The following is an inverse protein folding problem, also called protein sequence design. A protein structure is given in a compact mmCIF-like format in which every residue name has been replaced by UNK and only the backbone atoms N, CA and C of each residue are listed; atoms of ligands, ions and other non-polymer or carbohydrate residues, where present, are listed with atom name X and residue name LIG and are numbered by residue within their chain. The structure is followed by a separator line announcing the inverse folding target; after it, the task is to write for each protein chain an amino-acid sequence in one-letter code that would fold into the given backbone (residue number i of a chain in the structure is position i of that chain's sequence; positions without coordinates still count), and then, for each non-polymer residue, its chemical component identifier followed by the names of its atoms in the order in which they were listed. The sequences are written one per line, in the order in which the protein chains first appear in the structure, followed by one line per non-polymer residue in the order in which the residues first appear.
data_IF_206867013042
#
_entry.id   IF_206867013042
#
_cell.length_a   1.000
_cell.length_b   1.000
_cell.length_c   1.000
_cell.angle_alpha   90.00
_cell.angle_beta   90.00
_cell.angle_gamma   90.00
#
_symmetry.space_group_name_H-M   'P 1'
#
loop_
_entity.id
_entity.type
_entity.pdbx_description
1 polymer ?
#
# COMPACT_ATOMS: atom_id res chain seq x y z
N UNK A 1 -10.91 -9.94 -7.90
CA UNK A 1 -11.08 -8.19 -7.92
C UNK A 1 -10.56 -7.88 -6.67
N UNK A 2 -10.17 -6.78 -6.73
CA UNK A 2 -9.21 -6.77 -5.41
C UNK A 2 -10.18 -4.56 -4.96
N UNK A 3 -9.71 -4.26 -3.44
CA UNK A 3 -10.02 -3.21 -2.98
C UNK A 3 -12.12 -2.91 -3.51
N UNK A 4 -11.76 -1.43 -3.89
CA UNK A 4 -12.93 -1.08 -3.59
C UNK A 4 -13.71 -0.91 -4.86
N UNK A 5 -14.83 -1.59 -5.35
CA UNK A 5 -15.40 -2.16 -6.58
C UNK A 5 -16.26 -1.05 -7.23
N UNK A 6 -16.54 0.12 -6.82
CA UNK A 6 -17.50 0.55 -7.02
C UNK A 6 -19.22 0.57 -7.18
N UNK A 7 -19.82 0.38 -8.73
CA UNK A 7 -21.16 0.26 -9.12
C UNK A 7 -21.09 -1.74 -8.71
N UNK A 8 -21.08 -1.82 -7.59
CA UNK A 8 -21.39 -3.25 -7.06
C UNK A 8 -21.77 -3.04 -5.67
N UNK A 9 -22.52 -4.44 -5.45
CA UNK A 9 -23.05 -4.88 -4.11
C UNK A 9 -21.77 -4.62 -2.95
N UNK A 10 -21.86 -4.15 -1.68
CA UNK A 10 -21.38 -4.15 -0.51
C UNK A 10 -20.70 -5.14 -0.32
N UNK A 11 -21.55 -6.12 -0.30
CA UNK A 11 -21.00 -7.61 0.03
C UNK A 11 -19.81 -8.01 -1.24
N UNK A 12 -20.41 -7.65 -2.46
CA UNK A 12 -18.84 -8.14 -3.47
C UNK A 12 -17.67 -7.20 -4.08
N UNK A 13 -17.20 -6.34 -2.80
CA UNK A 13 -16.31 -5.87 -2.60
C UNK A 13 -14.78 -6.65 -2.24
N UNK A 14 -13.48 -6.38 -2.69
CA UNK A 14 -12.50 -6.99 -2.16
C UNK A 14 -11.71 -6.30 -1.45
N UNK A 15 -12.58 -6.19 -0.21
CA UNK A 15 -11.72 -5.69 1.17
C UNK A 15 -11.14 -6.40 1.84
N UNK A 16 -11.09 -7.85 1.59
CA UNK A 16 -10.81 -8.27 3.28
C UNK A 16 -9.55 -9.57 2.38
N UNK A 17 -9.61 -9.66 1.00
CA UNK A 17 -8.98 -10.84 0.76
C UNK A 17 -7.26 -10.97 1.17
N UNK A 18 -6.31 -9.82 1.10
CA UNK A 18 -5.32 -9.75 1.70
C UNK A 18 -5.50 -10.55 3.33
N UNK A 19 -6.86 -9.84 4.25
CA UNK A 19 -6.39 -10.60 5.51
C UNK A 19 -6.66 -11.68 5.51
N UNK A 20 -7.83 -12.30 4.89
CA UNK A 20 -8.11 -14.10 4.95
C UNK A 20 -7.35 -15.17 4.02
N UNK A 21 -6.85 -14.48 2.74
CA UNK A 21 -5.36 -15.11 2.53
C UNK A 21 -4.16 -15.29 3.04
N UNK A 22 -4.07 -13.93 3.36
CA UNK A 22 -2.47 -13.50 4.52
C UNK A 22 -2.58 -14.81 5.15
N UNK A 23 -3.48 -15.45 5.96
CA UNK A 23 -3.66 -17.09 7.20
C UNK A 23 -3.21 -17.74 6.45
N UNK A 24 -3.09 -18.00 5.29
CA UNK A 24 -2.49 -19.35 4.73
C UNK A 24 -1.09 -19.82 4.59
N UNK A 25 -0.71 -21.09 5.19
CA UNK A 25 0.77 -21.01 5.06
C UNK A 25 1.51 -21.17 3.56
N UNK A 26 2.46 -20.54 4.08
CA UNK A 26 3.20 -20.32 2.59
C UNK A 26 2.42 -19.79 1.15
N UNK A 27 1.13 -19.16 1.40
CA UNK A 27 1.32 -17.93 0.44
C UNK A 27 1.27 -17.68 -0.12
N UNK A 28 2.02 -17.12 -1.29
CA UNK A 28 2.27 -15.90 -1.83
C UNK A 28 1.51 -14.88 -2.50
N UNK A 29 1.27 -13.69 -1.94
CA UNK A 29 0.19 -12.57 -2.47
C UNK A 29 0.65 -11.45 -3.42
N UNK A 30 0.32 -11.13 -4.44
CA UNK A 30 0.93 -9.75 -5.89
C UNK A 30 -0.02 -8.94 -5.62
N UNK A 31 0.21 -7.74 -5.63
CA UNK A 31 -0.91 -6.68 -6.04
C UNK A 31 -0.01 -5.64 -7.17
N UNK A 32 -0.24 -5.81 -8.65
CA UNK A 32 0.25 -5.27 -9.31
C UNK A 32 -0.46 -3.71 -9.48
N UNK A 33 0.62 -2.88 -9.85
CA UNK A 33 0.44 -1.37 -9.71
C UNK A 33 -0.43 -1.01 -11.00
N UNK A 34 -0.05 -1.77 -12.24
CA UNK A 34 -0.72 -1.00 -13.25
C UNK A 34 -0.65 -2.44 -14.69
N UNK A 35 -1.00 -2.52 -15.91
CA UNK A 35 -1.43 -2.96 -16.83
C UNK A 35 -0.20 -4.18 -17.33
N UNK A 36 1.06 -3.53 -16.96
CA UNK A 36 2.26 -4.44 -17.39
C UNK A 36 2.46 -4.63 -16.26
N UNK A 37 3.04 -4.58 -15.08
CA UNK A 37 3.01 -5.56 -13.63
C UNK A 37 2.06 -6.48 -13.97
N UNK A 38 0.80 -6.21 -14.01
CA UNK A 38 0.32 -7.51 -14.11
C UNK A 38 0.44 -8.39 -15.08
N UNK A 39 0.86 -7.77 -16.24
CA UNK A 39 1.08 -9.24 -16.97
C UNK A 39 2.38 -10.02 -16.74
N UNK A 40 3.61 -9.19 -16.09
CA UNK A 40 4.80 -9.67 -15.80
C UNK A 40 4.96 -10.83 -14.77
N UNK A 41 3.79 -10.15 -13.64
CA UNK A 41 3.30 -10.75 -12.72
C UNK A 41 2.54 -12.18 -12.81
N UNK A 42 1.32 -12.56 -13.82
CA UNK A 42 1.15 -13.10 -14.40
C UNK A 42 2.40 -14.26 -14.90
N UNK A 43 3.04 -13.91 -15.64
CA UNK A 43 4.25 -15.07 -15.88
C UNK A 43 5.04 -15.23 -14.75
N UNK A 44 5.36 -14.36 -14.04
CA UNK A 44 5.63 -15.32 -12.56
C UNK A 44 5.13 -15.73 -12.34
N UNK A 45 3.64 -15.79 -11.73
CA UNK A 45 2.68 -16.72 -11.20
C UNK A 45 2.48 -18.46 -11.47
N UNK A 46 2.86 -18.22 -13.59
CA UNK A 46 2.70 -19.30 -13.84
C UNK A 46 4.06 -20.56 -13.52
N UNK A 47 5.33 -19.71 -13.49
CA UNK A 47 6.37 -20.53 -13.05
C UNK A 47 6.97 -20.36 -11.54
N UNK A 48 6.11 -20.23 -10.74
CA UNK A 48 5.83 -20.30 -9.20
C UNK A 48 5.40 -21.64 -8.81
N UNK A 49 6.12 -22.34 -7.95
CA UNK A 49 6.20 -23.35 -7.45
C UNK A 49 5.16 -23.33 -6.15
N UNK A 50 4.32 -22.93 -5.93
CA UNK A 50 3.42 -22.47 -4.47
C UNK A 50 2.06 -22.37 -4.78
N UNK A 51 1.43 -21.84 -3.45
CA UNK A 51 0.11 -20.89 -3.65
C UNK A 51 0.42 -19.50 -3.94
N UNK A 52 -0.51 -19.53 -5.40
CA UNK A 52 0.21 -17.69 -5.66
C UNK A 52 -1.18 -17.15 -5.56
N UNK A 53 -1.85 -15.68 -5.19
CA UNK A 53 -2.68 -15.32 -5.25
C UNK A 53 -1.78 -13.79 -6.23
N UNK A 54 -2.74 -13.82 -7.68
CA UNK A 54 -2.56 -11.95 -8.05
C UNK A 54 -3.90 -10.84 -7.35
N UNK A 55 -3.62 -10.29 -6.82
CA UNK A 55 -4.56 -9.23 -6.80
C UNK A 55 -4.94 -7.97 -7.08
N UNK A 56 -5.81 -7.93 -8.25
CA UNK A 56 -6.21 -6.73 -9.19
C UNK A 56 -7.26 -5.89 -8.73
N UNK A 57 -7.67 -4.73 -9.59
CA UNK A 57 -9.12 -3.75 -9.22
C UNK A 57 -9.82 -4.48 -10.86
N UNK A 58 -11.65 -4.29 -10.62
CA UNK A 58 -12.11 -4.19 -11.75
C UNK A 58 -11.64 -3.09 -12.15
N UNK A 59 -12.07 -2.74 -13.42
CA UNK A 59 -12.26 -1.23 -14.50
C UNK A 59 -11.29 -1.73 -15.05
N UNK A 60 -11.05 -0.23 -15.44
CA UNK A 60 -9.73 0.08 -17.04
C UNK A 60 -8.51 -0.20 -15.95
N UNK A 61 -7.47 -1.20 -16.35
CA UNK A 61 -5.98 -0.98 -15.97
C UNK A 61 -5.47 0.25 -15.71
N UNK A 62 -4.88 0.65 -15.17
CA UNK A 62 -4.13 1.44 -15.20
C UNK A 62 -2.73 1.55 -15.73
N UNK A 63 -2.47 3.03 -16.37
CA UNK A 63 -1.46 3.13 -17.63
C UNK A 63 -0.29 3.47 -17.12
N UNK A 64 -0.41 4.79 -16.13
CA UNK A 64 0.87 5.40 -15.79
C UNK A 64 1.92 4.39 -15.34
N UNK A 65 3.03 5.05 -14.76
CA UNK A 65 4.09 4.55 -14.26
C UNK A 65 4.99 3.35 -15.19
N UNK A 66 4.68 3.66 -16.73
CA UNK A 66 5.02 2.15 -17.13
C UNK A 66 6.55 1.94 -17.74
N UNK A 67 7.25 3.22 -17.26
CA UNK A 67 8.97 3.06 -17.01
C UNK A 67 9.14 2.33 -16.40
N UNK A 68 8.48 2.13 -14.62
CA UNK A 68 8.77 1.50 -13.80
C UNK A 68 8.48 0.36 -14.07
N UNK A 69 9.67 -0.67 -14.33
CA UNK A 69 9.20 -2.22 -14.91
C UNK A 69 10.26 -3.19 -14.22
N UNK A 70 11.27 -2.96 -13.43
CA UNK A 70 11.96 -3.80 -12.87
C UNK A 70 11.65 -4.91 -12.87
N UNK A 71 12.21 -6.33 -12.91
CA UNK A 71 11.63 -7.89 -12.96
C UNK A 71 11.36 -7.99 -11.52
N UNK A 72 10.11 -8.88 -11.68
CA UNK A 72 9.48 -9.65 -10.56
C UNK A 72 10.18 -10.27 -10.02
N UNK A 73 10.82 -10.58 -8.91
CA UNK A 73 11.80 -11.33 -7.63
C UNK A 73 10.80 -11.19 -6.61
N UNK A 74 10.95 -12.23 -5.88
CA UNK A 74 9.82 -13.23 -5.04
C UNK A 74 10.21 -12.41 -3.69
N UNK A 75 9.08 -11.37 -3.05
CA UNK A 75 9.12 -10.88 -2.00
C UNK A 75 9.96 -9.32 -2.15
N UNK A 76 10.16 -9.03 -3.32
CA UNK A 76 10.74 -7.57 -3.66
C UNK A 76 10.46 -6.89 -4.08
N UNK A 77 10.06 -4.94 -3.70
CA UNK A 77 9.39 -3.92 -3.78
C UNK A 77 9.97 -3.12 -4.82
N UNK A 78 9.55 -1.97 -5.22
CA UNK A 78 9.85 -0.62 -6.61
C UNK A 78 10.07 -0.14 -6.03
N UNK A 79 11.03 0.87 -5.78
CA UNK A 79 10.87 2.18 -5.53
C UNK A 79 10.78 2.99 -7.06
N UNK A 80 9.62 3.68 -6.59
CA UNK A 80 9.14 4.43 -7.69
C UNK A 80 9.91 5.76 -7.54
N UNK A 81 9.75 6.39 -6.54
CA UNK A 81 10.81 7.71 -6.45
C UNK A 81 11.04 7.91 -4.64
N UNK A 82 12.43 8.24 -4.80
CA UNK A 82 13.07 8.40 -3.65
C UNK A 82 12.84 9.66 -3.00
N UNK A 83 12.84 9.61 -1.34
CA UNK A 83 12.40 10.79 -0.87
C UNK A 83 13.09 11.00 0.50
N UNK A 84 12.87 11.58 1.07
CA UNK A 84 12.93 11.92 2.75
C UNK A 84 12.44 11.79 4.03
N UNK A 85 13.05 11.82 4.81
CA UNK A 85 11.23 11.18 6.28
C UNK A 85 10.44 10.79 6.07
N UNK A 86 9.51 10.44 4.98
CA UNK A 86 8.46 9.54 4.83
C UNK A 86 8.45 8.82 3.63
N UNK A 87 8.37 7.66 3.49
CA UNK A 87 7.94 6.67 2.52
C UNK A 87 6.76 6.09 2.59
N UNK A 88 5.85 6.47 1.54
CA UNK A 88 4.60 5.76 0.92
C UNK A 88 4.54 4.40 0.67
N UNK A 89 4.48 3.71 1.38
CA UNK A 89 4.69 1.98 0.72
C UNK A 89 3.48 1.16 0.30
N UNK A 90 3.21 1.25 -1.16
CA UNK A 90 1.56 1.32 -1.17
C UNK A 90 1.64 -0.01 -2.10
N UNK A 91 0.33 -0.53 -1.69
CA UNK A 91 -0.45 -2.07 -2.18
C UNK A 91 -1.30 -1.74 -3.88
N UNK A 92 -0.71 -1.88 -4.88
CA UNK A 92 -1.30 -2.56 -5.87
C UNK A 92 -1.51 -0.96 -6.16
N UNK A 93 -3.38 -0.68 -6.36
CA UNK A 93 -3.92 0.33 -6.85
C UNK A 93 -3.48 1.49 -6.24
N UNK A 94 -2.86 1.50 -4.73
CA UNK A 94 -2.94 2.33 -4.48
C UNK A 94 -1.34 3.15 -4.40
N UNK A 95 -0.46 2.75 -5.25
CA UNK A 95 0.54 3.08 -6.15
C UNK A 95 0.25 4.87 -6.72
N UNK A 96 -0.51 4.89 -7.22
CA UNK A 96 -1.34 6.26 -7.56
C UNK A 96 -1.48 7.36 -6.67
N UNK A 97 -0.88 7.21 -6.07
CA UNK A 97 -0.29 8.26 -5.20
C UNK A 97 0.87 9.39 -5.57
N UNK A 98 0.91 9.99 -6.46
CA UNK A 98 1.66 10.94 -6.97
C UNK A 98 0.87 12.61 -6.50
N UNK A 99 0.06 12.78 -6.33
CA UNK A 99 -0.71 13.62 -6.31
C UNK A 99 -0.80 13.74 -4.13
N UNK A 100 -0.52 12.89 -3.65
CA UNK A 100 -0.10 12.78 -2.45
C UNK A 100 1.56 13.49 -2.16
N UNK A 101 2.43 12.47 -2.96
CA UNK A 101 3.76 13.54 -2.70
C UNK A 101 3.48 14.61 -2.96
N UNK A 102 3.09 15.38 -4.34
CA UNK A 102 2.67 16.78 -4.30
C UNK A 102 2.00 17.29 -3.61
N UNK A 103 1.20 17.40 -2.46
CA UNK A 103 0.54 17.85 -1.60
C UNK A 103 1.68 17.82 -0.34
N UNK A 104 2.10 16.67 -0.03
CA UNK A 104 3.12 16.63 0.70
C UNK A 104 4.64 18.00 1.07
N UNK A 105 4.60 17.87 -0.52
CA UNK A 105 5.99 18.85 -0.46
C UNK A 105 5.16 20.19 -0.70
N UNK A 106 4.26 20.56 -1.03
CA UNK A 106 3.58 21.74 -1.21
C UNK A 106 3.20 22.34 0.39
N UNK A 107 2.49 21.59 1.83
CA UNK A 107 2.17 21.96 2.45
C UNK A 107 3.04 21.34 3.96
N UNK A 108 4.03 21.00 3.57
CA UNK A 108 4.94 20.69 4.63
C UNK A 108 6.63 20.84 4.54
N UNK A 109 6.52 20.84 3.01
CA UNK A 109 8.04 21.18 2.16
C UNK A 109 8.74 19.70 2.27
N UNK A 110 7.91 18.19 2.05
CA UNK A 110 8.25 17.16 2.38
C UNK A 110 8.61 16.47 1.26
N UNK A 111 9.49 15.75 1.12
CA UNK A 111 9.59 15.03 -0.31
C UNK A 111 9.53 13.27 0.27
N UNK A 112 8.69 12.95 -0.07
CA UNK A 112 7.72 11.29 0.16
C UNK A 112 8.25 10.52 -0.75
N UNK A 113 8.83 9.17 -0.30
CA UNK A 113 9.18 8.58 -1.05
C UNK A 113 7.82 7.81 -1.95
N UNK A 114 8.24 7.41 -3.08
CA UNK A 114 6.58 6.11 -2.95
C UNK A 114 7.26 4.83 -3.80
N UNK A 115 6.95 4.06 -2.82
CA UNK A 115 7.15 2.87 -2.41
C UNK A 115 6.20 1.86 -3.18
N UNK A 116 6.21 0.46 -4.16
CA UNK A 116 5.57 -0.33 -4.93
C UNK A 116 5.69 -1.44 -4.21
N UNK A 117 4.64 -2.03 -3.39
CA UNK A 117 4.92 -3.01 -2.36
C UNK A 117 5.18 -4.06 -2.99
N UNK A 118 4.42 -4.39 -4.24
CA UNK A 118 4.30 -5.60 -5.10
C UNK A 118 3.94 -6.29 -4.53
N UNK A 119 4.42 -7.51 -3.55
CA UNK A 119 4.02 -8.14 -2.60
C UNK A 119 3.71 -7.84 -1.18
N UNK A 120 2.48 -8.61 -1.05
CA UNK A 120 1.75 -8.14 0.38
C UNK A 120 2.17 -9.52 0.81
N UNK A 121 2.50 -10.67 0.28
CA UNK A 121 3.10 -11.79 1.66
C UNK A 121 4.05 -12.60 0.35
N UNK A 122 5.28 -12.66 0.78
CA UNK A 122 6.31 -12.00 1.73
C UNK A 122 6.51 -10.71 1.61
N UNK A 123 6.56 -9.76 2.66
CA UNK A 123 6.63 -7.87 2.65
C UNK A 123 8.58 -8.40 2.28
N UNK A 124 8.95 -7.45 1.97
CA UNK A 124 10.10 -6.58 1.33
C UNK A 124 11.09 -6.31 3.13
N UNK A 125 11.28 -7.31 3.44
CA UNK A 125 12.00 -7.27 4.77
C UNK A 125 13.58 -6.13 4.90
N UNK A 126 13.80 -6.46 3.27
CA UNK A 126 15.57 -6.30 3.00
C UNK A 126 15.29 -4.38 2.56
N UNK A 127 14.00 -4.17 2.04
CA UNK A 127 13.95 -2.97 2.24
C UNK A 127 13.19 -2.14 3.34
N UNK A 128 12.58 -2.55 3.92
CA UNK A 128 11.92 -1.56 5.80
C UNK A 128 13.47 -1.66 6.75
N UNK A 129 14.10 -2.93 6.50
CA UNK A 129 15.48 -2.47 7.49
C UNK A 129 16.16 -1.31 6.55
N UNK A 130 16.27 -1.29 5.42
CA UNK A 130 17.10 0.02 5.05
C UNK A 130 16.76 1.51 5.03
N UNK A 131 15.32 1.20 5.59
CA UNK A 131 14.66 2.67 5.35
C UNK A 131 14.52 3.16 7.16
N UNK A 132 15.28 2.70 7.83
CA UNK A 132 16.10 2.61 9.20
C UNK A 132 16.57 4.11 9.25
N UNK A 133 17.99 4.56 8.19
CA UNK A 133 18.29 5.32 8.07
C UNK A 133 18.31 6.66 7.39
N UNK A 134 17.00 6.53 6.92
CA UNK A 134 16.49 7.35 5.99
C UNK A 134 15.09 8.19 6.77
N UNK A 135 14.18 7.28 7.08
CA UNK A 135 12.81 7.45 7.15
C UNK A 135 12.45 7.40 8.09
N UNK A 136 11.66 8.37 8.97
CA UNK A 136 11.38 8.94 10.17
C UNK A 136 9.72 8.10 10.43
N UNK A 137 9.03 8.06 9.00
CA UNK A 137 8.19 7.71 9.09
C UNK A 137 7.47 6.66 8.05
N UNK A 138 6.90 5.35 7.90
CA UNK A 138 6.69 4.46 6.96
C UNK A 138 4.97 4.78 6.84
N UNK A 139 4.05 5.21 5.96
CA UNK A 139 2.83 4.98 5.58
C UNK A 139 2.66 3.90 4.78
N UNK A 140 2.00 2.98 5.08
CA UNK A 140 1.41 1.76 4.19
C UNK A 140 0.08 1.97 4.00
N UNK A 141 -0.51 1.74 2.31
CA UNK A 141 -1.58 2.51 1.78
C UNK A 141 -2.23 0.53 1.04
N UNK A 142 -3.10 0.82 1.81
CA UNK A 142 -3.72 -0.67 1.41
C UNK A 142 -5.18 -0.28 0.94
N UNK A 143 -5.91 -1.20 0.06
CA UNK A 143 -7.03 -1.22 -0.49
C UNK A 143 -8.05 -2.73 0.33
N UNK A 144 -7.67 -2.76 1.88
CA UNK A 144 -8.20 -3.65 2.78
C UNK A 144 -8.32 -2.96 4.06
N UNK A 145 -9.10 -4.34 4.66
CA UNK A 145 -9.21 -3.62 6.26
C UNK A 145 -7.83 -3.70 6.96
N UNK A 146 -8.02 -3.13 7.58
CA UNK A 146 -6.56 -2.95 8.64
C UNK A 146 -6.19 -4.04 9.47
N UNK A 147 -7.62 -4.96 9.77
CA UNK A 147 -7.10 -6.03 10.65
C UNK A 147 -6.81 -7.18 9.87
N UNK A 148 -5.80 -7.47 9.99
CA UNK A 148 -4.93 -8.79 9.28
C UNK A 148 -3.80 -8.18 7.47
N UNK A 149 -4.31 -7.00 7.43
CA UNK A 149 -3.84 -6.21 6.37
C UNK A 149 -2.26 -6.49 6.57
N UNK A 150 -2.09 -5.54 5.02
CA UNK A 150 -0.43 -5.15 4.63
C UNK A 150 0.54 -4.05 6.06
N UNK A 151 -0.37 -3.55 6.16
CA UNK A 151 0.49 -2.64 7.29
C UNK A 151 0.26 -3.13 8.58
N UNK A 152 -0.05 -4.04 9.10
CA UNK A 152 -0.27 -4.87 10.39
C UNK A 152 0.77 -5.73 10.15
N UNK A 153 1.06 -6.11 9.10
CA UNK A 153 2.69 -7.05 8.65
C UNK A 153 3.70 -6.05 9.35
N UNK A 154 3.57 -5.09 8.04
CA UNK A 154 4.43 -4.01 8.15
C UNK A 154 4.92 -3.88 9.45
N UNK A 155 4.15 -2.93 10.56
CA UNK A 155 4.38 -2.55 11.86
C UNK A 155 4.72 -3.76 12.73
N UNK A 156 4.66 -4.87 12.41
CA UNK A 156 4.58 -5.70 13.74
C UNK A 156 6.83 -6.60 13.04
N UNK A 157 6.76 -6.47 11.94
CA UNK A 157 8.14 -6.42 11.63
C UNK A 157 9.16 -5.33 11.98
N UNK A 158 8.52 -4.56 11.50
CA UNK A 158 9.42 -3.01 12.19
C UNK A 158 9.14 -3.08 13.95
N UNK A 159 8.61 -3.44 14.74
CA UNK A 159 8.47 -4.00 15.88
C UNK A 159 9.68 -5.04 16.55
N UNK A 160 9.29 -6.02 15.59
CA UNK A 160 10.22 -7.04 16.23
C UNK A 160 11.69 -7.04 15.81
N UNK A 161 11.86 -6.05 14.75
CA UNK A 161 13.44 -5.64 14.43
C UNK A 161 13.65 -4.51 15.36
N UNK A 162 13.25 -3.95 15.48
CA UNK A 162 13.15 -2.82 16.56
C UNK A 162 13.78 -1.63 15.98
N UNK A 163 13.04 -1.42 14.67
CA UNK A 163 13.28 -0.54 13.87
C UNK A 163 13.22 1.24 13.84
N UNK A 164 13.48 2.07 13.79
CA UNK A 164 13.51 3.86 14.34
C UNK A 164 12.86 4.34 13.64
N UNK A 165 11.73 3.87 12.94
CA UNK A 165 10.35 4.71 12.14
C UNK A 165 9.54 4.50 12.62
N UNK A 166 8.36 5.15 12.82
CA UNK A 166 6.84 5.19 12.77
C UNK A 166 6.15 4.57 12.07
N UNK A 167 5.03 3.61 11.88
CA UNK A 167 4.14 2.86 11.05
C UNK A 167 3.06 3.57 11.07
N UNK A 168 2.84 4.09 10.29
CA UNK A 168 0.62 4.57 9.88
C UNK A 168 0.39 4.15 9.02
N UNK A 169 -0.70 3.36 9.33
CA UNK A 169 -1.67 2.21 8.57
C UNK A 169 -2.70 3.00 7.94
N UNK A 170 -2.32 3.14 6.50
CA UNK A 170 -4.06 3.58 5.78
C UNK A 170 -4.74 2.58 4.79
N UNK A 171 -5.96 1.92 6.02
CA UNK A 171 -6.71 0.87 5.28
C UNK A 171 -8.12 0.91 5.69
N UNK A 172 -8.42 0.39 4.96
CA UNK A 172 -10.19 0.49 4.49
C UNK A 172 -10.61 0.19 6.47
N UNK A 173 -12.04 0.73 6.72
CA UNK A 173 -12.53 0.86 8.01
C UNK A 173 -13.12 -0.89 7.90
N UNK A 174 -13.45 -1.27 8.96
CA UNK A 174 -13.99 -2.44 9.19
C UNK A 174 -15.41 -2.17 9.53
N UNK A 175 -15.85 -2.28 8.22
CA UNK A 175 -17.29 -2.31 8.09
C UNK A 175 -17.46 -2.47 6.36
N UNK A 176 -18.82 -3.00 5.97
CA UNK A 176 -18.87 -2.65 4.75
C UNK A 176 -19.36 -1.10 4.13
N UNK A 177 -19.26 -1.12 2.94
CA UNK A 177 -18.66 -0.01 2.49
C UNK A 177 -19.77 0.25 1.17
N UNK A 178 -20.65 0.90 1.55
CA UNK A 178 -21.96 1.14 0.61
C UNK A 178 -21.88 1.40 -0.95
N UNK A 179 -22.27 0.86 -1.72
CA UNK A 179 -22.90 1.04 -2.94
C UNK A 179 -22.42 2.30 -3.36
N UNK A 180 -21.83 2.65 -4.47
CA UNK A 180 -21.39 4.08 -4.86
C UNK A 180 -20.38 4.02 -5.95
N UNK A 181 -19.85 5.15 -6.57
CA UNK A 181 -19.09 5.55 -7.65
C UNK A 181 -17.59 4.83 -6.71
N UNK A 182 -16.26 4.52 -7.34
CA UNK A 182 -15.47 4.60 -6.44
C UNK A 182 -14.86 5.61 -6.02
N UNK A 183 -14.80 6.46 -6.82
CA UNK A 183 -14.63 7.97 -6.38
C UNK A 183 -15.32 8.58 -5.13
N UNK A 184 -16.42 8.26 -4.81
CA UNK A 184 -17.50 8.28 -4.07
C UNK A 184 -17.43 7.36 -2.54
N UNK A 185 -16.75 6.61 -2.72
CA UNK A 185 -16.32 5.58 -1.60
C UNK A 185 -15.40 5.65 -1.04
N UNK A 186 -14.23 6.42 -1.95
CA UNK A 186 -12.69 6.31 -1.47
C UNK A 186 -12.79 7.78 -0.79
N UNK A 187 -13.67 8.41 -0.55
CA UNK A 187 -13.83 9.97 -0.35
C UNK A 187 -14.59 9.39 1.07
N UNK A 188 -15.75 8.44 1.13
CA UNK A 188 -16.67 7.95 2.70
C UNK A 188 -15.68 7.47 3.55
N UNK A 189 -14.32 6.63 2.75
CA UNK A 189 -13.24 6.15 3.78
C UNK A 189 -11.95 6.65 4.14
N UNK A 190 -12.21 8.00 3.58
CA UNK A 190 -10.95 8.88 3.80
C UNK A 190 -9.69 8.94 2.84
N UNK A 191 -9.83 8.21 2.18
CA UNK A 191 -8.89 7.61 0.69
C UNK A 191 -8.90 8.67 -0.32
N UNK A 192 -9.26 10.19 -0.21
CA UNK A 192 -8.34 11.08 -0.81
C UNK A 192 -7.16 11.50 -0.52
N UNK A 193 -5.96 12.38 -1.71
CA UNK A 193 -5.11 12.48 -1.25
C UNK A 193 -5.06 13.44 -0.37
N UNK A 194 -6.17 14.53 -0.13
CA UNK A 194 -6.67 15.44 1.25
C UNK A 194 -6.26 14.24 3.02
N UNK A 195 -7.00 13.29 3.00
CA UNK A 195 -7.46 12.95 3.75
C UNK A 195 -6.12 12.00 4.56
N UNK A 196 -5.15 11.45 3.17
CA UNK A 196 -4.02 10.85 3.64
C UNK A 196 -2.95 12.02 3.63
N UNK A 197 -2.62 12.79 3.49
CA UNK A 197 -1.93 14.15 3.51
C UNK A 197 -2.34 14.52 5.26
N UNK A 198 -3.50 15.06 5.38
CA UNK A 198 -4.15 15.49 7.16
C UNK A 198 -3.85 14.48 8.12
N UNK A 199 -3.31 13.21 7.71
CA UNK A 199 -3.28 11.78 8.71
C UNK A 199 -1.84 12.21 8.78
N UNK A 200 -0.94 12.37 7.88
CA UNK A 200 0.48 12.40 8.05
C UNK A 200 0.84 14.03 9.09
N UNK A 201 -0.11 14.82 8.39
CA UNK A 201 0.55 15.91 9.16
C UNK A 201 -0.10 15.92 10.50
N UNK A 202 -1.37 15.02 11.00
CA UNK A 202 -1.53 14.87 12.09
C UNK A 202 -0.60 13.84 12.91
N UNK A 203 0.16 12.98 12.24
CA UNK A 203 1.55 12.34 13.16
C UNK A 203 2.12 13.22 13.61
N UNK A 204 3.21 13.93 12.82
CA UNK A 204 3.55 14.92 13.45
C UNK A 204 3.41 15.58 14.16
N UNK A 205 2.28 16.62 13.91
CA UNK A 205 1.81 17.00 15.34
C UNK A 205 2.07 16.67 16.58
N UNK A 206 1.29 15.37 16.88
CA UNK A 206 1.36 14.31 17.95
C UNK A 206 2.84 14.23 18.22
N UNK A 207 3.77 13.89 17.70
CA UNK A 207 5.23 13.91 17.77
C UNK A 207 5.57 15.29 18.40
N UNK A 208 5.40 15.96 17.71
CA UNK A 208 6.01 17.47 18.25
C UNK A 208 5.02 17.93 19.30
N UNK A 209 4.24 17.91 19.79
CA UNK A 209 3.56 17.68 21.18
C UNK A 209 4.43 16.75 22.40
N UNK A 210 4.69 15.34 21.73
CA UNK A 210 4.97 14.24 23.19
C UNK A 210 7.09 15.17 23.47
N UNK A 211 7.26 16.00 22.22
CA UNK A 211 9.10 16.46 23.00
C UNK A 211 9.03 17.56 24.05
N UNK A 212 7.79 18.21 24.16
CA UNK A 212 7.16 19.37 24.85
C UNK A 212 6.88 19.36 26.66
#
# INVERSE_FOLDING_TARGET
RAGIVGADDETHQGVYDISYLSHMPNMTILAPKNLWELSDMIKFAVDYDGPIAVRYPRGEAYTGLKEFRAPICLGKSEVIHEGSRVALLAVGSMVKMEEVQKQLKERMDMDAALVNARFVKPIDEELLRSFADTYELVVTLEENVKDGGFGERVLAFAEEEDLPFGVEIIALPDRFIPHGSVSYQMKQVGFTPEDICGRIEEYYRKQGQEER
#
